data_IF_686968345784
#
_entry.id   IF_686968345784
#
_cell.length_a   1.000
_cell.length_b   1.000
_cell.length_c   1.000
_cell.angle_alpha   90.00
_cell.angle_beta   90.00
_cell.angle_gamma   90.00
#
_symmetry.space_group_name_H-M   'P 1'
#
loop_
_entity.id
_entity.type
_entity.pdbx_description
1 polymer ?
#
# COMPACT_ATOMS: atom_id res chain seq x y z
N UNK A 1 -19.75 -36.26 17.35
CA UNK A 1 -19.08 -35.46 15.89
C UNK A 1 -17.50 -35.34 15.52
N UNK A 2 -16.67 -36.70 15.13
CA UNK A 2 -15.09 -36.75 15.69
C UNK A 2 -14.61 -35.00 15.27
N UNK A 3 -13.76 -34.62 16.25
CA UNK A 3 -13.01 -33.39 16.27
C UNK A 3 -11.96 -33.69 15.73
N UNK A 4 -11.09 -32.45 15.30
CA UNK A 4 -9.67 -32.47 14.81
C UNK A 4 -9.17 -31.42 14.88
N UNK A 5 -7.71 -31.59 14.77
CA UNK A 5 -7.27 -29.94 15.12
C UNK A 5 -6.50 -29.58 13.70
N UNK A 6 -6.47 -28.12 13.11
CA UNK A 6 -6.24 -28.40 11.99
C UNK A 6 -4.61 -28.01 12.19
N UNK A 7 -4.01 -28.61 11.22
CA UNK A 7 -2.28 -28.00 11.34
C UNK A 7 -1.75 -27.04 11.05
N UNK A 8 -2.22 -26.17 10.44
CA UNK A 8 -1.90 -24.86 9.51
C UNK A 8 -2.48 -23.72 10.50
N UNK A 9 -3.65 -23.87 11.55
CA UNK A 9 -4.15 -22.68 12.32
C UNK A 9 -4.33 -22.92 13.82
N UNK A 10 -4.08 -24.43 14.18
CA UNK A 10 -4.83 -25.12 15.25
C UNK A 10 -6.18 -24.75 15.89
N UNK A 11 -7.05 -24.47 14.78
CA UNK A 11 -8.52 -24.30 14.90
C UNK A 11 -8.54 -25.97 14.83
N UNK A 12 -9.84 -26.29 15.97
CA UNK A 12 -10.48 -27.42 16.29
C UNK A 12 -12.15 -27.16 15.43
N UNK A 13 -12.05 -28.39 14.48
CA UNK A 13 -13.37 -28.49 13.32
C UNK A 13 -14.30 -30.12 13.47
N UNK A 14 -15.08 -30.08 13.03
CA UNK A 14 -15.62 -31.16 12.43
C UNK A 14 -15.76 -31.78 11.29
N UNK A 15 -16.37 -32.36 10.57
CA UNK A 15 -16.65 -33.09 9.47
C UNK A 15 -18.10 -33.83 9.99
N UNK A 16 -18.96 -33.53 8.55
CA UNK A 16 -20.11 -34.32 9.05
C UNK A 16 -19.94 -36.19 8.52
N UNK A 17 -20.42 -36.46 9.33
CA UNK A 17 -20.65 -38.38 9.49
C UNK A 17 -20.13 -39.01 8.09
N UNK A 18 -20.91 -38.69 7.22
CA UNK A 18 -21.44 -39.09 5.86
C UNK A 18 -20.01 -38.64 5.00
N UNK A 19 -18.98 -37.74 5.36
CA UNK A 19 -17.71 -37.27 4.73
C UNK A 19 -16.67 -38.57 5.13
N UNK A 20 -16.46 -38.58 6.45
CA UNK A 20 -15.65 -40.04 7.23
C UNK A 20 -16.42 -41.39 6.81
N UNK A 21 -17.67 -41.87 6.75
CA UNK A 21 -17.64 -43.22 6.50
C UNK A 21 -17.68 -43.19 4.26
N UNK A 22 -17.29 -41.99 3.62
CA UNK A 22 -16.74 -42.24 2.45
C UNK A 22 -15.11 -42.48 2.21
N UNK A 23 -13.88 -42.47 3.14
CA UNK A 23 -13.18 -42.60 3.66
C UNK A 23 -12.58 -43.23 4.88
N UNK A 24 -12.94 -44.51 4.68
CA UNK A 24 -12.16 -44.84 6.18
C UNK A 24 -11.05 -44.60 6.32
N UNK A 25 -10.51 -44.59 7.95
CA UNK A 25 -9.22 -44.64 8.15
C UNK A 25 -8.26 -43.38 7.58
N UNK A 26 -8.91 -42.32 6.91
CA UNK A 26 -8.54 -41.21 6.57
C UNK A 26 -8.71 -39.96 7.60
N UNK A 27 -7.77 -39.64 7.61
CA UNK A 27 -7.54 -38.28 9.02
C UNK A 27 -7.54 -36.90 8.34
N UNK A 28 -8.30 -35.88 8.57
CA UNK A 28 -8.35 -34.31 7.64
C UNK A 28 -6.79 -33.65 8.90
N UNK A 29 -6.35 -32.83 8.16
CA UNK A 29 -4.97 -32.44 8.51
C UNK A 29 -5.44 -30.73 8.44
N UNK A 30 -5.76 -30.39 7.87
CA UNK A 30 -6.56 -29.05 7.55
C UNK A 30 -7.78 -28.98 7.44
N UNK A 31 -8.48 -27.22 8.32
CA UNK A 31 -9.51 -27.25 8.69
C UNK A 31 -9.93 -26.65 7.02
N UNK A 32 -11.63 -26.42 6.86
CA UNK A 32 -12.19 -25.92 5.52
C UNK A 32 -11.61 -24.35 4.93
N UNK A 33 -11.59 -24.15 5.83
CA UNK A 33 -10.85 -22.44 5.78
C UNK A 33 -9.10 -22.31 5.48
N UNK A 34 -8.62 -23.21 5.75
CA UNK A 34 -6.98 -23.06 5.39
C UNK A 34 -6.98 -23.71 3.60
N UNK A 35 -7.78 -25.12 4.05
CA UNK A 35 -7.82 -25.56 2.42
C UNK A 35 -8.32 -25.08 1.27
N UNK A 36 -9.18 -23.71 1.64
CA UNK A 36 -10.08 -23.40 0.54
C UNK A 36 -9.28 -22.12 0.16
N UNK A 37 -8.17 -21.85 0.48
CA UNK A 37 -7.51 -20.50 0.91
C UNK A 37 -7.60 -19.49 1.64
N UNK A 38 -8.45 -19.80 2.64
CA UNK A 38 -9.12 -18.41 3.24
C UNK A 38 -8.68 -18.30 4.84
N UNK A 39 -7.64 -18.88 5.13
CA UNK A 39 -6.83 -18.23 6.14
C UNK A 39 -6.14 -19.01 7.20
N UNK A 40 -4.50 -19.30 6.67
CA UNK A 40 -3.48 -19.70 7.36
C UNK A 40 -2.51 -18.83 7.03
N UNK A 41 -2.30 -17.40 7.41
CA UNK A 41 -1.02 -17.06 7.64
C UNK A 41 -1.03 -16.56 9.31
N UNK A 42 -0.36 -16.85 10.06
CA UNK A 42 0.31 -16.78 11.28
C UNK A 42 0.16 -14.97 11.84
N UNK A 43 -0.50 -14.82 11.99
CA UNK A 43 -0.74 -13.66 13.00
C UNK A 43 0.14 -13.01 13.57
N UNK A 44 1.25 -12.55 12.41
CA UNK A 44 1.52 -11.33 12.07
C UNK A 44 1.18 -10.14 11.09
N UNK A 45 0.20 -9.46 12.18
CA UNK A 45 -0.80 -8.36 11.05
C UNK A 45 0.69 -7.82 10.80
N UNK A 46 0.24 -7.86 8.86
CA UNK A 46 0.50 -7.52 7.98
C UNK A 46 -0.51 -6.33 7.74
N UNK A 47 -0.74 -5.37 8.17
CA UNK A 47 -1.39 -4.44 7.85
C UNK A 47 -1.69 -3.39 6.34
N UNK A 48 -1.43 -4.15 5.34
CA UNK A 48 -0.92 -3.24 4.31
C UNK A 48 -2.57 -3.30 3.92
N UNK A 49 -3.87 -3.45 4.70
CA UNK A 49 -5.28 -3.37 3.90
C UNK A 49 -6.14 -2.57 5.36
N UNK A 50 -5.86 -2.22 6.93
CA UNK A 50 -6.57 -1.57 7.55
C UNK A 50 -6.41 -0.54 7.51
N UNK A 51 -7.38 0.21 7.57
CA UNK A 51 -7.33 1.43 7.43
C UNK A 51 -7.14 1.96 8.70
N UNK A 52 -5.78 2.68 9.09
CA UNK A 52 -5.74 3.56 10.68
C UNK A 52 -7.33 4.19 10.81
N UNK A 53 -7.76 3.37 12.34
CA UNK A 53 -8.64 3.67 12.70
C UNK A 53 -8.62 4.99 13.75
N UNK A 54 -7.25 6.06 13.84
CA UNK A 54 -7.01 7.15 14.25
C UNK A 54 -5.81 7.78 13.40
N UNK A 55 -5.71 9.12 13.85
CA UNK A 55 -4.85 10.11 12.98
C UNK A 55 -3.40 9.02 13.41
N UNK A 56 -2.59 8.89 12.26
CA UNK A 56 -1.21 8.07 12.92
C UNK A 56 -0.34 8.95 12.87
N UNK A 57 0.71 9.36 14.32
CA UNK A 57 1.20 10.00 14.89
C UNK A 57 2.60 10.08 14.57
N UNK A 58 3.29 8.92 13.58
CA UNK A 58 4.48 8.85 13.09
C UNK A 58 4.03 8.35 11.56
N UNK A 59 4.78 8.51 10.60
CA UNK A 59 5.11 7.71 9.48
C UNK A 59 5.26 9.01 8.36
N UNK A 60 5.58 8.71 6.57
CA UNK A 60 5.76 9.75 5.77
C UNK A 60 4.10 9.58 5.26
N UNK A 61 3.66 10.55 4.90
CA UNK A 61 2.46 11.16 4.54
C UNK A 61 2.92 12.19 2.85
N UNK A 62 2.30 11.46 2.10
CA UNK A 62 2.43 11.98 0.90
C UNK A 62 0.98 12.26 0.14
N UNK A 63 1.19 13.38 -0.77
CA UNK A 63 0.18 14.18 -2.05
C UNK A 63 0.36 14.61 -2.65
N UNK A 64 -0.03 14.31 -3.69
CA UNK A 64 -0.51 14.95 -5.27
C UNK A 64 -1.63 15.62 -5.94
N UNK A 65 -1.21 16.63 -6.46
CA UNK A 65 -2.25 17.68 -6.61
C UNK A 65 -2.14 18.83 -7.97
N UNK A 66 -2.99 18.47 -8.93
CA UNK A 66 -3.08 19.03 -10.25
C UNK A 66 -4.49 19.41 -10.81
N UNK A 67 -5.00 21.10 -10.69
CA UNK A 67 -5.64 21.95 -11.38
C UNK A 67 -5.42 22.80 -12.04
N UNK A 68 -6.37 22.84 -13.56
CA UNK A 68 -7.22 21.78 -13.93
C UNK A 68 -6.14 20.24 -14.01
N UNK A 69 -7.13 19.42 -14.48
CA UNK A 69 -6.25 18.13 -14.59
C UNK A 69 -6.89 17.59 -15.59
N UNK A 70 -5.64 17.86 -16.70
CA UNK A 70 -4.37 18.01 -17.10
C UNK A 70 -4.08 19.82 -16.29
N UNK A 71 -2.93 19.62 -15.99
CA UNK A 71 -2.62 21.31 -16.03
C UNK A 71 -1.44 21.27 -15.07
N UNK A 72 -1.06 22.35 -14.46
CA UNK A 72 -0.11 22.75 -13.30
C UNK A 72 -0.25 22.13 -12.00
N UNK A 73 0.95 21.17 -11.41
CA UNK A 73 0.77 20.20 -10.81
C UNK A 73 2.15 20.51 -9.37
N UNK A 74 1.84 19.76 -8.22
CA UNK A 74 3.35 19.31 -7.49
C UNK A 74 2.19 18.37 -6.30
N UNK A 75 2.91 18.08 -6.02
CA UNK A 75 3.22 17.11 -4.87
C UNK A 75 3.89 17.56 -3.37
N UNK A 76 3.40 16.67 -2.56
CA UNK A 76 4.04 16.67 -0.93
C UNK A 76 4.32 15.86 -0.49
N UNK A 77 5.53 16.09 0.54
CA UNK A 77 5.90 14.67 1.19
C UNK A 77 6.02 15.48 2.79
N UNK A 78 5.63 14.49 3.78
CA UNK A 78 5.79 14.62 5.00
C UNK A 78 6.41 13.40 5.97
N UNK A 79 7.49 13.67 6.60
CA UNK A 79 8.20 12.67 7.51
C UNK A 79 7.98 13.13 8.80
N UNK A 80 6.87 12.25 9.92
CA UNK A 80 6.68 12.96 10.89
C UNK A 80 7.26 11.47 11.96
N UNK A 81 7.90 11.90 13.07
CA UNK A 81 7.68 10.60 14.36
C UNK A 81 7.40 11.33 15.48
N UNK A 82 6.53 10.18 16.00
CA UNK A 82 5.75 11.26 17.58
C UNK A 82 5.50 12.84 17.45
N UNK A 83 4.36 12.82 16.42
CA UNK A 83 4.14 14.24 16.00
C UNK A 83 4.64 15.37 15.81
N UNK A 84 6.38 15.06 15.33
CA UNK A 84 7.21 15.97 15.11
C UNK A 84 7.87 16.21 13.88
N UNK A 85 7.44 17.11 12.99
CA UNK A 85 8.10 16.71 11.88
C UNK A 85 9.62 16.53 11.41
N UNK A 86 10.36 15.87 10.95
CA UNK A 86 11.55 15.32 11.37
C UNK A 86 12.47 15.61 9.54
N UNK A 87 11.64 15.46 8.70
CA UNK A 87 11.56 15.93 7.26
C UNK A 87 10.44 16.64 6.65
N UNK A 88 10.31 17.56 5.72
CA UNK A 88 9.45 17.42 4.73
C UNK A 88 10.23 18.08 3.24
N UNK A 89 9.44 17.77 2.19
CA UNK A 89 9.38 18.10 0.47
C UNK A 89 8.25 18.33 0.05
N UNK A 90 8.61 19.30 -0.85
CA UNK A 90 7.79 19.43 -2.05
C UNK A 90 8.17 20.20 -3.24
N UNK A 91 6.89 19.95 -4.47
CA UNK A 91 7.68 20.23 -6.02
C UNK A 91 6.69 20.29 -6.53
N UNK A 92 7.07 20.87 -7.85
CA UNK A 92 6.07 21.10 -8.96
C UNK A 92 6.46 20.01 -10.17
N UNK A 93 5.12 20.33 -10.63
CA UNK A 93 5.29 19.59 -12.24
C UNK A 93 4.50 20.63 -13.13
N UNK A 94 5.26 21.09 -14.06
CA UNK A 94 4.40 21.85 -15.46
C UNK A 94 2.79 21.22 -15.63
N UNK A 95 3.09 20.90 -17.00
CA UNK A 95 1.75 20.43 -17.15
C UNK A 95 1.67 19.10 -17.23
N UNK A 96 1.14 18.43 -16.22
CA UNK A 96 0.63 17.37 -15.19
C UNK A 96 -0.84 16.58 -14.80
N UNK A 97 -0.57 15.27 -14.29
CA UNK A 97 -1.82 15.32 -13.47
C UNK A 97 -2.10 14.93 -12.57
N UNK A 98 -3.12 14.55 -11.63
CA UNK A 98 -2.64 14.45 -10.50
C UNK A 98 -2.39 12.82 -10.20
N UNK A 99 -2.59 11.82 -11.09
CA UNK A 99 -1.95 11.10 -10.86
C UNK A 99 -0.42 10.67 -10.78
N UNK A 100 0.09 11.52 -11.96
CA UNK A 100 1.73 11.61 -11.78
C UNK A 100 2.33 12.43 -10.62
N UNK A 101 1.56 13.41 -9.86
CA UNK A 101 2.02 14.00 -8.69
C UNK A 101 2.01 13.28 -7.63
N UNK A 102 0.99 12.53 -7.39
CA UNK A 102 0.94 11.26 -6.51
C UNK A 102 2.42 10.54 -6.72
N UNK A 103 2.54 9.82 -8.13
CA UNK A 103 3.39 8.85 -7.99
C UNK A 103 4.70 9.49 -7.61
N UNK A 104 4.73 10.82 -7.69
CA UNK A 104 6.21 11.90 -7.44
C UNK A 104 6.30 12.01 -6.07
N UNK A 105 5.23 12.08 -5.20
CA UNK A 105 5.35 12.28 -4.04
C UNK A 105 5.57 10.99 -3.33
N UNK A 106 5.10 10.01 -4.21
CA UNK A 106 5.83 8.33 -3.63
C UNK A 106 7.11 8.37 -3.63
N UNK A 107 7.69 8.65 -4.86
CA UNK A 107 9.35 8.31 -5.00
C UNK A 107 9.99 9.49 -3.62
N UNK A 108 9.50 10.80 -4.03
CA UNK A 108 10.52 11.55 -3.12
C UNK A 108 10.39 11.30 -1.34
N UNK A 109 9.14 10.36 -1.05
CA UNK A 109 8.95 9.93 0.33
C UNK A 109 9.82 9.18 0.63
N UNK A 110 10.46 8.03 -0.63
CA UNK A 110 12.03 7.47 -0.02
C UNK A 110 12.80 7.58 0.35
N UNK A 111 13.46 9.56 -0.36
CA UNK A 111 14.48 10.19 -0.10
C UNK A 111 14.43 10.79 1.21
N UNK A 112 13.30 10.99 1.54
CA UNK A 112 13.07 11.34 3.14
C UNK A 112 13.33 10.70 4.11
N UNK A 113 13.64 9.54 4.12
CA UNK A 113 13.70 8.28 4.96
C UNK A 113 14.78 7.65 4.88
N UNK A 114 15.88 7.95 6.13
CA UNK A 114 17.00 7.51 6.24
C UNK A 114 17.17 6.13 6.14
N UNK A 115 18.47 6.08 5.60
CA UNK A 115 18.50 4.35 5.00
C UNK A 115 18.59 3.54 6.47
N UNK A 116 17.73 1.97 6.04
CA UNK A 116 17.48 0.94 7.03
C UNK A 116 16.53 1.49 8.29
N UNK A 117 16.11 2.46 8.23
CA UNK A 117 14.92 2.84 8.92
C UNK A 117 13.53 2.23 9.01
N UNK A 118 12.56 1.48 9.25
CA UNK A 118 11.60 1.35 9.21
C UNK A 118 10.15 2.15 9.32
N UNK A 119 9.44 2.13 7.92
CA UNK A 119 8.29 3.30 8.43
C UNK A 119 7.62 3.19 7.36
N UNK A 120 6.32 3.42 7.88
CA UNK A 120 4.85 3.46 6.56
C UNK A 120 4.75 4.29 5.83
N UNK A 121 4.86 4.64 4.99
CA UNK A 121 4.24 5.53 3.81
C UNK A 121 2.66 5.51 3.68
N UNK A 122 2.23 6.03 3.84
CA UNK A 122 0.52 6.73 3.91
C UNK A 122 0.58 7.66 2.41
N UNK A 123 -0.10 6.98 1.54
CA UNK A 123 -1.05 7.64 0.77
C UNK A 123 -2.33 7.69 0.46
N UNK A 124 -3.52 8.84 -0.01
CA UNK A 124 -4.92 8.09 -0.06
C UNK A 124 -4.93 8.29 -1.49
N UNK A 125 -4.31 7.84 -2.36
CA UNK A 125 -3.76 7.78 -3.82
C UNK A 125 -4.13 5.88 -3.71
N UNK A 126 -5.51 5.49 -3.54
CA UNK A 126 -5.50 4.33 -4.05
C UNK A 126 -5.10 3.17 -5.07
N UNK A 127 -5.01 4.08 -6.39
CA UNK A 127 -4.45 3.64 -7.42
C UNK A 127 -2.76 3.72 -7.41
N UNK A 128 -2.38 4.73 -6.68
CA UNK A 128 -0.87 4.66 -6.76
C UNK A 128 -0.29 3.91 -5.77
N UNK A 129 -1.06 3.57 -4.50
CA UNK A 129 -0.50 2.62 -3.42
C UNK A 129 -1.21 0.92 -4.05
N UNK A 130 -1.77 0.27 -4.59
CA UNK A 130 -2.43 -0.86 -5.55
C UNK A 130 -1.23 -1.00 -6.59
N UNK A 131 -0.68 0.06 -7.07
CA UNK A 131 0.14 0.08 -8.18
C UNK A 131 1.64 -0.62 -7.73
N UNK A 132 2.24 -0.19 -6.62
CA UNK A 132 2.94 -0.51 -6.04
C UNK A 132 2.73 -1.57 -5.36
N UNK A 133 2.13 -2.06 -4.49
CA UNK A 133 1.63 -3.14 -4.25
C UNK A 133 1.06 -4.52 -4.90
N UNK A 134 0.01 -4.20 -5.53
CA UNK A 134 -0.29 -5.38 -6.32
C UNK A 134 -0.35 -5.54 -7.78
N UNK A 135 0.08 -4.66 -8.32
CA UNK A 135 0.28 -4.61 -9.72
C UNK A 135 1.52 -4.59 -10.62
N UNK A 136 2.54 -3.42 -10.06
CA UNK A 136 3.72 -3.31 -10.56
C UNK A 136 4.76 -4.45 -10.71
N UNK A 137 5.17 -5.47 -9.99
CA UNK A 137 5.64 -6.70 -9.71
C UNK A 137 4.90 -7.52 -11.09
N UNK A 138 3.87 -8.02 -11.56
CA UNK A 138 3.21 -8.84 -12.67
C UNK A 138 3.08 -7.97 -13.92
N UNK A 139 3.62 -6.42 -13.76
CA UNK A 139 3.57 -6.06 -14.93
C UNK A 139 4.86 -6.05 -15.24
N UNK A 140 6.27 -5.77 -14.47
CA UNK A 140 7.40 -5.97 -14.39
C UNK A 140 7.87 -7.54 -15.37
N UNK A 141 7.34 -8.52 -14.59
CA UNK A 141 7.37 -10.22 -15.09
C UNK A 141 6.79 -9.96 -16.69
N UNK A 142 5.96 -9.36 -17.14
CA UNK A 142 5.09 -9.24 -18.48
C UNK A 142 5.93 -8.34 -19.20
N UNK A 143 6.91 -7.55 -19.27
CA UNK A 143 7.85 -6.63 -19.67
C UNK A 143 6.69 -5.30 -19.81
N UNK A 144 6.51 -5.01 -18.84
CA UNK A 144 5.70 -3.88 -18.61
C UNK A 144 4.68 -3.89 -19.13
N UNK A 145 3.54 -4.83 -19.48
CA UNK A 145 2.29 -4.57 -20.22
C UNK A 145 1.29 -5.06 -19.17
N UNK A 146 0.01 -4.30 -19.81
CA UNK A 146 -1.46 -4.65 -18.90
C UNK A 146 -1.90 -5.81 -20.15
N UNK A 147 -3.16 -6.18 -19.50
CA UNK A 147 -3.61 -6.75 -20.25
C UNK A 147 -4.54 -5.97 -21.48
N UNK A 148 -4.63 -4.89 -20.87
CA UNK A 148 -5.62 -3.60 -21.58
C UNK A 148 -5.03 -2.51 -22.27
N UNK A 149 -3.77 -3.29 -22.76
CA UNK A 149 -2.61 -2.01 -23.36
C UNK A 149 -1.62 -1.93 -22.67
N UNK A 150 -1.33 -0.42 -23.02
CA UNK A 150 0.24 0.04 -22.17
C UNK A 150 -0.36 0.33 -21.01
N UNK A 151 0.74 0.32 -19.93
CA UNK A 151 0.57 1.03 -18.63
C UNK A 151 0.77 2.28 -18.68
N UNK A 152 -0.52 2.84 -17.65
CA UNK A 152 0.08 4.42 -17.51
C UNK A 152 0.74 4.99 -16.70
N UNK A 153 1.49 6.00 -17.12
CA UNK A 153 2.26 6.61 -16.53
C UNK A 153 3.83 5.78 -16.07
N UNK A 154 4.40 5.29 -17.06
CA UNK A 154 4.73 3.96 -16.91
C UNK A 154 6.17 4.37 -16.49
N UNK A 155 6.55 5.42 -16.81
CA UNK A 155 8.10 6.25 -16.78
C UNK A 155 8.25 6.52 -15.15
N UNK A 156 6.86 6.35 -14.39
CA UNK A 156 6.67 7.05 -13.14
C UNK A 156 6.54 5.68 -12.38
N UNK A 157 6.09 5.23 -12.57
CA UNK A 157 5.56 3.58 -12.22
C UNK A 157 6.75 2.71 -11.91
N UNK A 158 7.80 2.28 -12.99
CA UNK A 158 8.72 2.05 -12.91
C UNK A 158 9.54 2.41 -11.71
N UNK A 159 9.67 3.83 -11.84
CA UNK A 159 10.55 4.38 -11.08
C UNK A 159 10.21 4.33 -9.26
N UNK A 160 8.73 4.77 -9.34
CA UNK A 160 8.20 4.09 -7.77
C UNK A 160 8.10 3.15 -7.40
N UNK A 161 8.13 1.68 -8.21
CA UNK A 161 7.77 0.45 -8.36
C UNK A 161 10.08 -0.02 -7.75
N UNK A 162 10.69 0.56 -8.54
CA UNK A 162 12.23 0.20 -8.16
C UNK A 162 12.92 0.84 -6.68
N UNK A 163 12.01 1.96 -6.61
CA UNK A 163 12.86 2.69 -4.96
C UNK A 163 12.38 2.33 -3.70
N UNK A 164 11.03 1.67 -3.56
CA UNK A 164 10.29 1.03 -2.82
C UNK A 164 11.03 -0.49 -2.84
N UNK A 165 11.29 -1.77 -4.12
CA UNK A 165 11.91 -2.43 -4.02
C UNK A 165 13.19 -2.64 -3.28
N UNK A 166 14.28 -1.47 -3.63
CA UNK A 166 15.56 -1.17 -2.78
C UNK A 166 15.56 -0.60 -1.55
N UNK A 167 13.96 -0.92 -0.66
CA UNK A 167 13.65 -0.08 0.60
C UNK A 167 12.91 -0.96 1.09
N UNK A 168 12.80 -2.55 1.28
CA UNK A 168 12.18 -3.32 2.08
C UNK A 168 11.26 -3.11 3.48
N UNK A 169 12.05 -2.38 4.05
CA UNK A 169 11.78 -1.40 5.08
C UNK A 169 10.60 -0.52 4.76
N UNK A 170 10.18 0.23 3.82
CA UNK A 170 9.18 1.21 3.70
C UNK A 170 8.33 0.26 3.27
N UNK A 171 6.96 0.24 3.93
CA UNK A 171 5.80 -0.33 3.97
C UNK A 171 4.42 0.75 3.26
N UNK A 172 4.12 0.39 2.32
CA UNK A 172 3.35 1.84 1.32
C UNK A 172 1.50 1.00 2.14
N UNK A 173 1.09 2.04 2.29
CA UNK A 173 -0.14 1.93 2.76
C UNK A 173 -1.38 2.85 2.24
N UNK A 174 -2.22 2.73 1.69
CA UNK A 174 -3.42 3.59 1.96
C UNK A 174 -4.19 4.26 2.65
N UNK A 175 -4.14 4.91 3.22
CA UNK A 175 -5.13 6.02 4.22
C UNK A 175 -6.29 6.53 3.53
N UNK A 176 -7.32 7.22 4.13
CA UNK A 176 -8.55 7.40 3.30
C UNK A 176 -8.74 8.69 3.46
N UNK A 177 -9.17 9.85 2.05
CA UNK A 177 -8.72 10.95 1.85
C UNK A 177 -9.92 11.55 2.42
N UNK A 178 -9.63 12.39 3.95
CA UNK A 178 -10.67 13.30 3.69
C UNK A 178 -10.05 14.03 5.39
N UNK A 179 -10.72 14.86 5.47
CA UNK A 179 -10.74 15.92 6.45
C UNK A 179 -10.60 15.28 7.97
N UNK A 180 -9.53 15.60 9.01
CA UNK A 180 -9.39 14.82 9.75
C UNK A 180 -8.28 14.32 10.21
N UNK A 181 -6.95 14.20 9.35
CA UNK A 181 -5.91 13.04 9.13
C UNK A 181 -4.65 14.44 8.93
N UNK A 182 -3.70 14.84 10.32
CA UNK A 182 -2.86 15.78 10.36
C UNK A 182 -2.34 16.06 9.35
N UNK A 183 -1.72 15.10 9.29
CA UNK A 183 -0.62 14.72 8.44
C UNK A 183 -0.43 14.48 6.87
N UNK A 184 -1.96 13.99 6.50
CA UNK A 184 -1.99 14.00 5.22
C UNK A 184 -3.05 15.57 4.49
N UNK A 185 -3.45 16.07 5.55
CA UNK A 185 -3.66 17.70 4.96
C UNK A 185 -2.38 18.17 4.76
N UNK A 186 -1.54 18.05 5.91
CA UNK A 186 -0.30 18.99 5.63
C UNK A 186 0.49 18.29 4.40
N UNK A 187 0.44 16.72 3.92
CA UNK A 187 1.34 16.64 2.87
C UNK A 187 0.18 17.27 1.11
N UNK A 188 -1.26 17.26 1.67
CA UNK A 188 -2.26 18.42 0.52
C UNK A 188 -1.53 19.59 0.70
N UNK A 189 -1.57 20.17 1.35
CA UNK A 189 -0.72 22.04 1.80
C UNK A 189 0.59 21.84 1.04
N UNK A 190 1.84 21.21 1.07
CA UNK A 190 2.49 20.89 0.39
C UNK A 190 2.36 20.71 -1.10
N UNK A 191 1.59 19.79 -1.49
CA UNK A 191 1.52 19.47 -3.11
C UNK A 191 0.78 20.86 -3.29
N UNK A 192 -0.01 21.37 -2.61
CA UNK A 192 -1.16 23.11 -3.38
C UNK A 192 0.15 23.74 -3.28
N UNK A 193 1.34 23.85 -2.35
CA UNK A 193 2.05 24.92 -2.49
C UNK A 193 2.97 24.63 -3.80
N UNK A 194 3.49 23.64 -3.92
CA UNK A 194 4.31 23.05 -5.44
C UNK A 194 3.46 23.13 -6.58
N UNK A 195 2.08 23.04 -6.57
CA UNK A 195 1.41 23.48 -7.70
C UNK A 195 0.99 24.85 -8.18
N UNK A 196 0.84 25.89 -7.00
CA UNK A 196 0.77 27.19 -7.23
C UNK A 196 2.88 27.99 -7.53
N UNK A 197 3.67 27.14 -7.26
CA UNK A 197 4.85 27.85 -7.79
C UNK A 197 5.42 26.72 -9.26
N UNK A 198 4.28 26.58 -10.32
CA UNK A 198 4.60 25.78 -11.35
C UNK A 198 4.25 26.50 -12.77
#
# INVERSE_FOLDING_TARGET
MAEFVCRDCDTSFSLPQSVLDRYPGWTPRQCRDCRDGSKAAISTSSPANSLPSEDPTSGVFTDGSSVPNPGPGGWGVVYVVDNTIVGESYGHGGNTTNNRMELLALINAVDLVPERTEATVFSDSNVAVRTINEWAAGWEKRGWKRKGGPVENLDLVKRAYVAYKQRPELEVRWIKAHVGFRWNEYADELANRGRSEA
#
